data_IF_487645793741
#
_entry.id   IF_487645793741
#
_cell.length_a   1.000
_cell.length_b   1.000
_cell.length_c   1.000
_cell.angle_alpha   90.00
_cell.angle_beta   90.00
_cell.angle_gamma   90.00
#
_symmetry.space_group_name_H-M   'P 1'
#
loop_
_entity.id
_entity.type
_entity.pdbx_description
1 polymer ?
#
# COMPACT_ATOMS: atom_id res chain seq x y z
N UNK A 1 5.44 24.61 2.86
CA UNK A 1 6.18 23.36 3.36
C UNK A 1 6.07 22.10 2.51
N UNK A 2 6.80 21.40 2.94
CA UNK A 2 7.46 19.91 1.63
C UNK A 2 6.11 19.62 1.86
N UNK A 3 5.94 19.18 0.73
CA UNK A 3 4.77 17.94 0.63
C UNK A 3 5.08 16.70 1.61
N UNK A 4 4.13 15.79 2.39
CA UNK A 4 4.11 14.63 3.39
C UNK A 4 4.27 13.84 2.27
N UNK A 5 4.83 12.83 2.71
CA UNK A 5 5.65 11.35 1.77
C UNK A 5 5.36 9.98 3.12
N UNK A 6 4.47 9.69 2.64
CA UNK A 6 3.94 8.26 3.64
C UNK A 6 3.96 6.87 3.26
N UNK A 7 4.98 6.04 3.77
CA UNK A 7 5.31 5.02 2.71
C UNK A 7 4.46 3.89 3.85
N UNK A 8 3.95 2.91 3.41
CA UNK A 8 2.70 1.63 4.17
C UNK A 8 3.55 0.43 4.05
N UNK A 9 4.31 -0.52 4.46
CA UNK A 9 4.53 -1.26 4.48
C UNK A 9 3.80 -2.06 5.20
N UNK A 10 3.07 -3.06 3.98
CA UNK A 10 2.10 -4.67 4.42
C UNK A 10 2.60 -5.45 3.33
N UNK A 11 3.35 -6.46 4.39
CA UNK A 11 2.96 -7.77 3.61
C UNK A 11 2.26 -8.29 4.03
N UNK A 12 1.77 -10.22 3.78
CA UNK A 12 1.20 -10.77 4.53
C UNK A 12 0.37 -11.78 3.43
N UNK A 13 -0.57 -12.40 4.51
CA UNK A 13 -1.40 -13.64 3.88
C UNK A 13 -2.83 -12.41 3.11
N UNK A 14 -3.30 -13.02 2.12
CA UNK A 14 -4.15 -12.09 1.75
C UNK A 14 -5.49 -11.94 2.22
N UNK A 15 -6.22 -12.49 3.45
CA UNK A 15 -6.67 -11.88 4.43
C UNK A 15 -6.22 -10.30 5.01
N UNK A 16 -5.09 -10.16 4.92
CA UNK A 16 -4.24 -9.40 5.72
C UNK A 16 -4.47 -8.18 4.97
N UNK A 17 -4.22 -8.75 3.62
CA UNK A 17 -4.26 -7.26 2.20
C UNK A 17 -5.64 -6.75 2.53
N UNK A 18 -6.76 -7.82 1.82
CA UNK A 18 -7.75 -7.25 2.29
C UNK A 18 -8.65 -5.94 3.22
N UNK A 19 -7.80 -6.58 4.58
CA UNK A 19 -8.23 -5.70 5.90
C UNK A 19 -7.18 -4.72 5.67
N UNK A 20 -6.21 -4.52 5.11
CA UNK A 20 -4.91 -3.29 5.04
C UNK A 20 -6.27 -2.25 3.76
N UNK A 21 -6.89 -2.09 2.94
CA UNK A 21 -7.67 -1.43 2.06
C UNK A 21 -8.40 -0.83 3.44
N UNK A 22 -9.02 -0.83 3.74
CA UNK A 22 -9.82 0.18 5.49
C UNK A 22 -8.67 0.58 5.91
N UNK A 23 -7.32 0.21 6.48
CA UNK A 23 -6.62 0.95 6.91
C UNK A 23 -5.86 2.23 6.60
N UNK A 24 -5.42 1.87 5.07
CA UNK A 24 -5.19 2.80 3.70
C UNK A 24 -6.34 4.00 4.00
N UNK A 25 -7.65 3.45 3.42
CA UNK A 25 -8.80 4.46 3.38
C UNK A 25 -8.72 5.20 4.38
N UNK A 26 -8.57 4.85 5.88
CA UNK A 26 -8.21 5.99 7.10
C UNK A 26 -7.02 6.60 6.95
N UNK A 27 -6.11 6.42 6.51
CA UNK A 27 -5.09 6.75 6.35
C UNK A 27 -5.00 7.84 5.17
N UNK A 28 -5.52 7.96 3.70
CA UNK A 28 -6.12 8.85 2.98
C UNK A 28 -6.62 9.91 2.98
N UNK A 29 -8.41 9.40 4.34
CA UNK A 29 -9.01 10.32 4.95
C UNK A 29 -8.28 11.41 5.92
N UNK A 30 -7.14 10.65 6.70
CA UNK A 30 -6.30 11.57 7.56
C UNK A 30 -4.92 12.53 6.87
N UNK A 31 -4.76 12.02 5.76
CA UNK A 31 -3.44 12.86 4.82
C UNK A 31 -4.29 12.99 3.77
N UNK A 32 -4.77 13.81 3.13
CA UNK A 32 -5.90 14.12 1.80
C UNK A 32 -4.69 14.11 1.22
N UNK A 33 -3.60 15.39 1.34
CA UNK A 33 -2.76 15.75 0.40
C UNK A 33 -1.53 14.84 0.02
N UNK A 34 -1.30 14.02 1.06
CA UNK A 34 -0.02 13.32 1.19
C UNK A 34 0.54 12.62 -0.17
N UNK A 35 1.26 11.84 -0.51
CA UNK A 35 1.91 10.82 -1.45
C UNK A 35 1.58 9.65 -0.52
N UNK A 36 0.68 9.06 -0.68
CA UNK A 36 0.82 7.55 -0.34
C UNK A 36 0.94 6.29 -1.22
N UNK A 37 2.48 5.71 -0.78
CA UNK A 37 3.13 4.39 -1.69
C UNK A 37 2.87 3.05 -0.73
N UNK A 38 2.27 2.31 -1.29
CA UNK A 38 2.27 1.08 -0.55
C UNK A 38 3.55 -0.09 -1.04
N UNK A 39 4.70 -0.21 -0.16
CA UNK A 39 5.38 -1.23 -0.86
C UNK A 39 4.36 -2.81 -0.32
N UNK A 40 4.36 -3.81 -1.00
CA UNK A 40 3.84 -4.71 -1.28
C UNK A 40 4.23 -6.06 -1.97
N UNK A 41 4.38 -7.49 -2.01
CA UNK A 41 4.63 -8.59 -2.68
C UNK A 41 3.85 -8.87 -3.83
N UNK A 42 5.04 -9.55 -4.91
CA UNK A 42 4.38 -9.54 -6.35
C UNK A 42 2.88 -10.54 -6.39
N UNK A 43 2.52 -11.53 -5.73
CA UNK A 43 1.36 -12.05 -5.81
C UNK A 43 -0.03 -10.80 -5.40
N UNK A 44 0.57 -9.61 -4.70
CA UNK A 44 -0.65 -8.90 -4.21
C UNK A 44 -0.38 -7.72 -5.57
N UNK A 45 0.54 -7.59 -6.43
CA UNK A 45 0.88 -6.19 -6.86
C UNK A 45 -0.65 -5.77 -7.70
N UNK A 46 -1.38 -7.04 -8.24
CA UNK A 46 -2.77 -6.65 -9.53
C UNK A 46 -4.01 -6.33 -8.46
N UNK A 47 -4.09 -6.55 -7.49
CA UNK A 47 -4.91 -6.43 -6.32
C UNK A 47 -4.76 -4.89 -6.16
N UNK A 48 -3.42 -4.67 -5.17
CA UNK A 48 -3.35 -2.90 -4.85
C UNK A 48 -2.87 -2.50 -5.78
N UNK A 49 -3.01 -2.56 -6.88
CA UNK A 49 -2.96 -1.35 -8.19
C UNK A 49 -4.44 -0.58 -8.26
N UNK A 50 -5.61 -1.51 -7.51
CA UNK A 50 -6.66 -0.99 -7.89
C UNK A 50 -6.84 -0.57 -6.61
N UNK A 51 -6.53 -0.44 -5.62
CA UNK A 51 -6.79 0.50 -4.37
C UNK A 51 -6.28 1.78 -4.65
N UNK A 52 -8.33 2.98 -4.12
CA UNK A 52 -8.08 4.00 -4.62
C UNK A 52 -7.30 4.96 -3.38
N UNK A 53 -6.94 4.05 -2.50
CA UNK A 53 -6.33 5.18 -1.19
C UNK A 53 -4.58 5.64 -1.68
N UNK A 54 -4.12 4.34 -2.69
CA UNK A 54 -2.62 4.90 -2.84
C UNK A 54 -2.42 5.38 -3.78
N UNK A 55 -1.04 6.11 -4.19
CA UNK A 55 -0.60 6.89 -5.35
C UNK A 55 0.07 5.93 -5.91
N UNK A 56 1.64 5.33 -5.36
CA UNK A 56 2.09 4.61 -5.84
C UNK A 56 2.09 3.49 -5.46
N UNK A 57 2.37 2.06 -6.17
CA UNK A 57 2.90 0.87 -5.49
C UNK A 57 4.76 0.22 -5.53
N UNK A 58 5.51 -0.05 -4.48
CA UNK A 58 6.73 -0.45 -4.42
C UNK A 58 6.28 -1.79 -4.37
N UNK A 59 7.19 -3.07 -5.16
CA UNK A 59 7.15 -4.03 -5.28
C UNK A 59 8.56 -4.46 -4.57
N UNK A 60 8.50 -5.32 -3.53
CA UNK A 60 9.29 -6.35 -2.92
C UNK A 60 9.84 -7.51 -3.39
N UNK A 61 10.88 -7.82 -4.50
CA UNK A 61 11.35 -8.73 -4.98
C UNK A 61 11.38 -9.94 -4.22
N UNK A 62 11.81 -9.86 -2.67
CA UNK A 62 12.15 -10.54 -2.12
C UNK A 62 11.40 -11.86 -1.64
N UNK A 63 10.66 -11.81 -2.22
CA UNK A 63 9.60 -13.03 -1.67
C UNK A 63 9.45 -13.85 -2.96
N UNK A 64 10.01 -13.87 -4.28
CA UNK A 64 10.09 -15.02 -5.04
C UNK A 64 10.91 -16.13 -4.86
N UNK A 65 11.57 -16.32 -3.84
CA UNK A 65 12.75 -16.83 -3.26
C UNK A 65 12.13 -18.05 -2.55
N UNK A 66 10.95 -19.06 -2.31
CA UNK A 66 9.77 -19.28 -1.47
C UNK A 66 9.42 -20.47 -2.59
#
# INVERSE_FOLDING_TARGET
>A
MAPTKLLVIKRGAFGDMVQADGALRDIRAAFPSAEIVLLTTPPYAKLMRRCPHIDRLLIDPRLLDL
#
